data_IF_809019498826
#
_entry.id   IF_809019498826
#
_cell.length_a   1.000
_cell.length_b   1.000
_cell.length_c   1.000
_cell.angle_alpha   90.00
_cell.angle_beta   90.00
_cell.angle_gamma   90.00
#
_symmetry.space_group_name_H-M   'P 1'
#
loop_
_entity.id
_entity.type
_entity.pdbx_description
1 polymer ?
#
# COMPACT_ATOMS: atom_id res chain seq x y z
N UNK A 1 -2.06 7.18 -28.56
CA UNK A 1 -1.05 8.18 -27.87
C UNK A 1 -1.06 7.75 -26.33
N UNK A 2 -0.14 7.55 -25.68
CA UNK A 2 0.43 7.33 -24.79
C UNK A 2 -0.12 8.21 -23.48
N UNK A 3 -1.00 7.75 -22.66
CA UNK A 3 -1.60 8.34 -21.30
C UNK A 3 -0.59 8.30 -20.58
N UNK A 4 -0.12 9.05 -20.30
CA UNK A 4 0.66 9.32 -18.82
C UNK A 4 0.91 10.43 -17.65
N UNK A 5 0.67 10.53 -16.26
CA UNK A 5 1.04 11.07 -15.23
C UNK A 5 2.02 12.12 -15.98
N UNK A 6 0.92 13.37 -15.92
CA UNK A 6 2.18 14.77 -16.01
C UNK A 6 1.73 14.89 -17.83
N UNK A 7 1.11 14.73 -18.66
CA UNK A 7 1.29 14.82 -19.98
C UNK A 7 0.48 16.27 -20.31
N UNK A 8 -0.65 16.24 -19.27
CA UNK A 8 -1.27 17.54 -19.67
C UNK A 8 -0.72 19.01 -19.16
N UNK A 9 0.34 18.99 -18.12
CA UNK A 9 1.31 19.79 -17.65
C UNK A 9 2.27 20.30 -18.16
N UNK A 10 2.76 19.18 -18.85
CA UNK A 10 3.95 19.44 -19.97
C UNK A 10 3.63 19.78 -21.30
N UNK A 11 2.00 19.38 -21.62
CA UNK A 11 1.18 19.95 -23.11
C UNK A 11 1.13 21.65 -22.90
N UNK A 12 0.90 21.82 -21.57
CA UNK A 12 0.64 23.70 -21.16
C UNK A 12 1.95 24.07 -21.06
N UNK A 13 2.61 23.86 -20.55
CA UNK A 13 3.90 23.94 -20.52
C UNK A 13 4.51 24.29 -21.76
N UNK A 14 4.92 23.61 -22.99
CA UNK A 14 5.29 23.62 -23.99
C UNK A 14 4.44 24.86 -24.69
N UNK A 15 2.79 24.83 -24.75
CA UNK A 15 2.09 25.84 -25.51
C UNK A 15 2.53 26.79 -25.01
N UNK A 16 2.49 27.13 -23.63
CA UNK A 16 2.78 28.82 -23.00
C UNK A 16 4.35 29.29 -23.04
N UNK A 17 5.15 28.24 -23.06
CA UNK A 17 6.82 28.78 -23.18
C UNK A 17 7.12 29.00 -24.65
N UNK A 18 7.65 30.58 -25.03
CA UNK A 18 8.03 30.80 -26.30
C UNK A 18 9.48 29.80 -26.65
N UNK A 19 10.01 29.48 -25.81
CA UNK A 19 11.36 28.34 -25.95
C UNK A 19 11.16 27.29 -25.25
N UNK A 20 10.33 26.42 -25.23
CA UNK A 20 10.55 25.59 -24.22
C UNK A 20 11.60 24.59 -24.43
N UNK A 21 12.14 24.15 -23.08
CA UNK A 21 13.79 23.82 -23.16
C UNK A 21 13.58 22.64 -22.04
N UNK A 22 13.90 21.31 -21.90
CA UNK A 22 13.89 20.43 -21.38
C UNK A 22 14.52 20.83 -19.91
N UNK A 23 15.57 20.78 -19.94
CA UNK A 23 16.30 21.40 -18.63
C UNK A 23 15.31 22.33 -17.56
N UNK A 24 14.88 23.31 -18.48
CA UNK A 24 13.63 24.41 -17.79
C UNK A 24 12.76 23.21 -17.27
N UNK A 25 12.05 22.54 -18.54
CA UNK A 25 11.11 22.08 -17.55
C UNK A 25 11.19 21.16 -16.09
N UNK A 26 12.32 20.63 -16.23
CA UNK A 26 12.74 19.20 -15.32
C UNK A 26 12.92 20.19 -14.20
N UNK A 27 13.83 21.35 -14.23
CA UNK A 27 14.19 22.61 -12.86
C UNK A 27 12.56 22.94 -12.45
N UNK A 28 11.77 23.14 -13.45
CA UNK A 28 10.76 23.43 -12.57
C UNK A 28 9.21 22.89 -12.47
N UNK A 29 9.46 20.90 -12.66
CA UNK A 29 8.71 20.66 -11.88
C UNK A 29 9.38 19.57 -11.08
N UNK A 30 10.68 19.80 -10.81
CA UNK A 30 11.56 18.38 -10.23
C UNK A 30 10.86 17.56 -9.34
N UNK A 31 9.84 17.70 -8.12
CA UNK A 31 9.24 17.22 -7.22
C UNK A 31 8.29 16.12 -8.21
N UNK A 32 7.31 16.71 -8.75
CA UNK A 32 6.12 16.44 -10.06
C UNK A 32 6.56 15.20 -10.99
N UNK A 33 8.27 15.24 -11.47
CA UNK A 33 8.84 14.16 -12.37
C UNK A 33 9.18 12.84 -11.70
N UNK A 34 9.42 12.60 -10.28
CA UNK A 34 8.98 11.52 -9.49
C UNK A 34 7.82 10.89 -9.32
N UNK A 35 7.32 11.88 -9.05
CA UNK A 35 5.51 11.39 -8.81
C UNK A 35 4.85 10.95 -9.87
N UNK A 36 5.10 11.33 -11.21
CA UNK A 36 4.82 11.17 -12.32
C UNK A 36 5.41 9.91 -13.17
N UNK A 37 6.39 9.70 -12.42
CA UNK A 37 7.31 8.72 -12.86
C UNK A 37 6.76 7.17 -11.50
N UNK A 38 6.08 7.21 -11.09
CA UNK A 38 5.87 6.20 -9.90
C UNK A 38 5.54 5.27 -10.25
N UNK A 39 4.63 4.88 -11.84
CA UNK A 39 4.46 3.63 -12.25
C UNK A 39 5.33 3.73 -13.24
N UNK A 40 5.70 3.81 -13.78
CA UNK A 40 7.37 3.79 -15.23
C UNK A 40 7.68 2.87 -14.51
N UNK A 41 7.97 1.80 -15.89
CA UNK A 41 9.27 0.66 -15.35
C UNK A 41 10.52 0.85 -15.95
N UNK A 42 11.42 2.23 -15.58
CA UNK A 42 12.43 2.68 -15.47
C UNK A 42 13.14 1.87 -14.39
N UNK A 43 14.36 1.14 -14.65
CA UNK A 43 15.21 -0.07 -14.18
C UNK A 43 16.61 0.89 -13.83
N UNK A 44 16.87 1.94 -14.21
CA UNK A 44 17.91 3.12 -13.88
C UNK A 44 17.45 4.41 -14.13
N UNK A 45 18.32 5.62 -13.71
CA UNK A 45 18.35 6.94 -14.01
C UNK A 45 18.44 7.06 -15.44
N UNK A 46 19.18 6.88 -16.10
CA UNK A 46 19.74 6.97 -17.52
C UNK A 46 18.14 6.84 -18.34
N UNK A 47 17.63 5.66 -17.96
CA UNK A 47 16.32 4.91 -18.57
C UNK A 47 15.00 6.12 -17.94
N UNK A 48 15.12 6.77 -16.66
CA UNK A 48 14.51 7.41 -16.48
C UNK A 48 14.25 8.74 -17.41
N UNK A 49 15.81 9.25 -17.58
CA UNK A 49 16.06 10.51 -18.28
C UNK A 49 15.45 10.40 -19.43
N UNK A 50 15.95 8.92 -20.17
CA UNK A 50 15.35 8.89 -21.73
C UNK A 50 13.48 9.02 -21.99
N UNK A 51 12.88 8.15 -20.84
CA UNK A 51 11.64 8.56 -20.75
C UNK A 51 10.94 9.19 -21.36
N UNK A 52 11.67 10.72 -19.93
CA UNK A 52 11.13 12.40 -19.99
C UNK A 52 11.35 12.96 -20.95
N UNK A 53 12.84 12.66 -21.98
CA UNK A 53 13.33 13.12 -23.02
C UNK A 53 12.30 12.37 -24.13
N UNK A 54 12.07 11.48 -24.60
CA UNK A 54 11.11 11.11 -25.63
C UNK A 54 9.83 11.54 -25.21
N UNK A 55 9.01 11.75 -23.93
CA UNK A 55 7.82 12.59 -24.05
C UNK A 55 7.91 14.13 -24.56
N UNK A 56 9.16 14.45 -23.71
CA UNK A 56 9.13 16.42 -24.07
C UNK A 56 9.03 15.90 -25.27
N UNK A 57 10.24 15.46 -26.19
CA UNK A 57 10.34 15.51 -27.75
C UNK A 57 8.76 15.40 -28.69
N UNK A 58 8.07 14.17 -27.89
CA UNK A 58 6.77 13.79 -28.58
C UNK A 58 5.68 14.77 -28.47
N UNK A 59 5.67 15.59 -27.45
CA UNK A 59 4.63 16.46 -27.12
C UNK A 59 5.73 17.98 -27.95
N UNK A 60 6.30 18.25 -27.87
CA UNK A 60 6.91 19.52 -28.58
C UNK A 60 6.68 19.38 -30.23
N UNK A 61 6.72 17.92 -30.80
CA UNK A 61 6.61 17.77 -31.97
C UNK A 61 4.80 17.76 -32.54
N UNK A 62 4.35 17.39 -31.50
CA UNK A 62 2.74 17.34 -31.28
C UNK A 62 2.39 18.81 -31.09
N UNK A 63 2.82 19.53 -30.45
CA UNK A 63 2.25 20.84 -30.39
C UNK A 63 2.99 22.24 -31.38
N UNK A 64 4.16 21.99 -31.20
CA UNK A 64 5.01 23.35 -31.76
C UNK A 64 6.36 22.82 -32.46
N UNK A 65 5.62 22.51 -33.79
CA UNK A 65 6.77 21.48 -35.06
C UNK A 65 7.36 22.52 -35.15
N UNK A 66 7.41 24.13 -34.81
CA UNK A 66 8.16 25.18 -35.18
C UNK A 66 9.36 25.48 -34.54
N UNK A 67 9.72 24.40 -33.32
CA UNK A 67 10.49 24.35 -32.44
C UNK A 67 11.69 23.67 -32.91
N UNK A 68 12.78 23.81 -32.49
CA UNK A 68 13.46 22.81 -32.89
C UNK A 68 13.98 22.19 -31.85
N UNK A 69 14.04 20.86 -31.60
CA UNK A 69 14.67 20.12 -30.44
C UNK A 69 16.40 20.08 -30.53
N UNK A 70 16.45 20.00 -29.49
CA UNK A 70 17.85 20.19 -29.39
C UNK A 70 18.63 19.06 -28.36
N UNK A 71 19.42 18.71 -28.51
CA UNK A 71 19.89 17.08 -27.89
C UNK A 71 20.18 17.49 -26.21
N UNK A 72 19.57 16.59 -25.79
CA UNK A 72 19.60 16.84 -24.32
C UNK A 72 20.75 16.15 -23.79
N UNK A 73 21.80 16.56 -22.91
CA UNK A 73 22.31 16.14 -22.10
C UNK A 73 22.31 15.51 -20.58
N UNK A 74 22.51 13.94 -20.50
CA UNK A 74 22.50 13.17 -19.04
C UNK A 74 23.11 14.10 -18.05
N UNK A 75 22.58 14.93 -16.67
CA UNK A 75 23.29 14.80 -16.12
C UNK A 75 23.15 13.84 -14.78
N UNK A 76 24.21 13.03 -14.70
CA UNK A 76 23.90 12.07 -13.52
C UNK A 76 23.47 12.09 -12.05
N UNK A 77 24.03 12.99 -11.52
CA UNK A 77 23.54 13.80 -10.21
C UNK A 77 22.03 14.43 -9.88
N UNK A 78 21.73 14.40 -11.23
CA UNK A 78 20.17 15.34 -10.61
C UNK A 78 19.19 13.94 -11.12
N UNK A 79 19.37 13.04 -12.09
CA UNK A 79 18.86 11.90 -12.20
C UNK A 79 18.83 10.65 -11.55
N UNK A 80 20.07 10.64 -10.50
CA UNK A 80 20.35 9.71 -9.43
C UNK A 80 19.47 10.10 -8.45
N UNK A 81 19.66 11.53 -8.26
CA UNK A 81 18.41 11.52 -7.10
C UNK A 81 17.18 11.58 -7.11
N UNK A 82 16.68 11.84 -8.93
CA UNK A 82 15.41 11.35 -8.87
C UNK A 82 15.33 9.89 -8.93
N UNK A 83 15.91 8.79 -9.35
CA UNK A 83 15.65 7.48 -9.07
C UNK A 83 15.84 6.88 -8.02
N UNK A 84 16.49 7.88 -7.05
CA UNK A 84 16.41 7.15 -5.87
C UNK A 84 14.94 7.76 -4.82
N UNK A 85 14.47 8.99 -4.95
CA UNK A 85 13.38 9.65 -4.66
C UNK A 85 12.36 8.59 -5.27
N UNK A 86 12.27 8.28 -6.19
CA UNK A 86 11.28 7.55 -6.88
C UNK A 86 11.65 6.00 -6.63
N UNK A 87 12.70 5.19 -6.17
CA UNK A 87 12.77 4.02 -5.28
C UNK A 87 12.04 4.26 -3.97
N UNK A 88 12.05 5.49 -3.18
CA UNK A 88 11.42 5.07 -1.84
C UNK A 88 10.35 5.53 -1.90
N UNK A 89 10.22 6.10 -2.76
CA UNK A 89 7.98 5.95 -3.02
C UNK A 89 7.89 4.75 -3.45
N UNK A 90 8.17 4.09 -4.39
CA UNK A 90 7.93 2.77 -4.61
C UNK A 90 7.89 1.71 -3.32
N UNK A 91 8.78 1.81 -2.71
CA UNK A 91 8.68 0.92 -1.62
C UNK A 91 7.97 1.41 -0.80
N UNK A 92 7.61 3.04 -0.26
CA UNK A 92 6.70 3.30 0.69
C UNK A 92 5.12 2.93 0.49
N UNK A 93 5.00 2.96 -1.14
CA UNK A 93 3.33 2.42 -1.86
C UNK A 93 3.41 0.87 -1.41
N UNK A 94 4.45 0.37 -1.83
CA UNK A 94 4.38 -1.28 -1.72
C UNK A 94 4.06 -1.69 0.13
N UNK A 95 4.85 -0.97 1.26
CA UNK A 95 4.76 -1.20 2.03
C UNK A 95 3.47 -0.64 2.81
N UNK A 96 2.91 0.27 2.28
CA UNK A 96 1.15 0.79 2.82
C UNK A 96 0.65 -0.45 2.39
N UNK A 97 0.35 -0.58 1.03
CA UNK A 97 -0.27 -1.81 0.50
C UNK A 97 -0.18 -3.02 1.30
N UNK A 98 1.16 -3.56 1.87
CA UNK A 98 1.34 -4.65 2.52
C UNK A 98 0.32 -4.47 3.62
N UNK A 99 0.93 -3.52 4.36
CA UNK A 99 0.20 -3.29 5.40
C UNK A 99 -1.23 -3.26 5.86
N UNK A 100 -1.66 -2.22 4.98
CA UNK A 100 -3.24 -2.16 4.60
C UNK A 100 -3.94 -3.45 4.45
N UNK A 101 -3.22 -4.25 3.75
CA UNK A 101 -3.94 -5.47 3.58
C UNK A 101 -3.91 -6.40 4.93
N UNK A 102 -2.36 -6.00 5.48
CA UNK A 102 -2.46 -7.19 7.38
C UNK A 102 -3.69 -6.47 7.82
N UNK A 103 -3.86 -5.18 7.68
CA UNK A 103 -4.93 -4.58 8.73
C UNK A 103 -6.53 -5.12 8.26
N UNK A 104 -7.02 -5.25 6.87
CA UNK A 104 -7.96 -5.64 6.43
C UNK A 104 -8.18 -7.18 6.91
N UNK A 105 -7.05 -7.80 6.85
CA UNK A 105 -7.29 -9.39 7.02
C UNK A 105 -7.42 -9.69 8.79
N UNK A 106 -6.78 -8.65 9.52
CA UNK A 106 -7.11 -8.48 11.61
C UNK A 106 -8.15 -8.21 11.59
N UNK A 107 -8.97 -7.64 10.64
CA UNK A 107 -10.26 -6.84 10.77
C UNK A 107 -11.31 -7.88 11.00
N UNK A 108 -11.03 -8.83 8.87
CA UNK A 108 -12.24 -9.66 8.99
C UNK A 108 -11.76 -10.79 9.81
N UNK A 109 -10.84 -11.77 10.41
CA UNK A 109 -10.23 -12.21 11.47
C UNK A 109 -11.29 -12.15 12.57
N UNK A 110 -11.26 -10.83 12.99
CA UNK A 110 -11.88 -10.19 14.07
C UNK A 110 -13.17 -10.41 14.15
N UNK A 111 -13.72 -9.89 13.12
CA UNK A 111 -14.94 -9.62 13.19
C UNK A 111 -15.50 -11.28 12.85
N UNK A 112 -15.03 -12.14 11.91
CA UNK A 112 -15.81 -13.41 11.74
C UNK A 112 -15.54 -14.41 13.13
N UNK A 113 -14.66 -14.01 13.83
CA UNK A 113 -14.45 -14.63 15.58
C UNK A 113 -15.55 -14.14 16.11
N UNK A 114 -15.87 -12.88 16.31
CA UNK A 114 -16.87 -12.26 17.21
C UNK A 114 -17.91 -13.04 16.27
N UNK A 115 -18.62 -13.16 15.23
CA UNK A 115 -19.52 -13.53 14.86
C UNK A 115 -20.51 -14.93 15.35
N UNK A 116 -18.82 -16.09 15.07
CA UNK A 116 -18.79 -16.79 15.82
C UNK A 116 -19.12 -17.66 17.16
N UNK A 117 -18.21 -16.52 18.04
CA UNK A 117 -19.04 -16.53 19.19
C UNK A 117 -20.45 -16.13 19.36
N UNK A 118 -21.15 -15.27 19.01
CA UNK A 118 -22.34 -15.00 18.98
C UNK A 118 -23.74 -15.96 18.69
N UNK A 119 -22.97 -16.64 17.46
CA UNK A 119 -23.27 -18.02 16.74
C UNK A 119 -23.44 -19.17 18.30
N UNK A 120 -22.23 -19.01 19.05
CA UNK A 120 -21.88 -20.58 19.72
C UNK A 120 -22.84 -20.10 21.21
N UNK A 121 -22.85 -18.58 21.25
CA UNK A 121 -23.88 -18.14 22.51
C UNK A 121 -25.21 -18.13 22.53
N UNK A 122 -25.40 -18.14 21.40
CA UNK A 122 -27.16 -18.57 20.75
C UNK A 122 -27.72 -19.81 20.92
N UNK A 123 -26.55 -21.34 20.69
CA UNK A 123 -26.92 -22.84 20.90
C UNK A 123 -27.10 -22.66 22.51
N UNK A 124 -26.31 -21.73 23.05
CA UNK A 124 -26.46 -22.51 24.59
C UNK A 124 -27.63 -21.82 25.23
N UNK A 125 -28.40 -20.98 24.58
CA UNK A 125 -29.99 -20.96 25.27
C UNK A 125 -30.96 -21.77 25.09
N UNK A 126 -30.86 -22.75 24.40
CA UNK A 126 -31.73 -24.24 24.37
C UNK A 126 -31.86 -25.32 25.25
N UNK A 127 -30.58 -25.22 26.43
CA UNK A 127 -30.77 -25.52 27.68
C UNK A 127 -31.20 -25.19 29.19
N UNK A 128 -31.94 -24.91 29.28
CA UNK A 128 -32.90 -24.39 30.63
C UNK A 128 -32.26 -24.10 32.11
N UNK A 129 -32.16 -22.69 31.96
CA UNK A 129 -32.80 -21.66 33.06
C UNK A 129 -31.87 -21.93 34.38
N UNK A 130 -30.59 -21.12 34.66
CA UNK A 130 -30.14 -20.63 35.76
C UNK A 130 -29.48 -19.17 35.91
N UNK A 131 -29.99 -18.16 36.65
CA UNK A 131 -29.58 -17.24 37.36
C UNK A 131 -28.21 -16.58 36.87
N UNK A 132 -28.60 -15.33 36.52
CA UNK A 132 -27.92 -13.99 36.89
C UNK A 132 -26.69 -13.99 37.76
N UNK A 133 -25.77 -13.46 36.84
CA UNK A 133 -24.58 -13.08 38.01
C UNK A 133 -23.81 -12.32 36.73
N UNK A 134 -24.23 -10.94 37.43
CA UNK A 134 -23.71 -9.50 36.90
C UNK A 134 -22.55 -9.49 37.51
N UNK A 135 -21.72 -10.09 37.31
CA UNK A 135 -19.76 -9.90 37.74
C UNK A 135 -18.90 -10.20 36.64
N UNK A 136 -19.05 -10.02 35.66
CA UNK A 136 -17.48 -10.48 34.71
C UNK A 136 -17.63 -9.04 33.78
N UNK A 137 -17.77 -8.15 33.66
CA UNK A 137 -17.39 -6.74 33.14
C UNK A 137 -16.55 -5.78 33.95
N UNK A 138 -15.57 -5.85 34.45
CA UNK A 138 -14.83 -5.38 34.71
C UNK A 138 -13.08 -5.94 34.37
N UNK A 139 -12.60 -5.01 33.94
CA UNK A 139 -10.77 -5.16 33.85
C UNK A 139 -10.34 -5.60 31.84
N UNK A 140 -10.97 -4.36 30.92
CA UNK A 140 -9.10 -3.09 30.91
C UNK A 140 -9.06 -2.56 29.47
N UNK A 141 -9.56 -1.55 29.50
CA UNK A 141 -9.45 -0.04 29.33
C UNK A 141 -9.08 1.37 30.03
N UNK A 142 -7.70 1.91 29.77
CA UNK A 142 -7.29 2.99 30.61
C UNK A 142 -6.66 2.67 31.96
N UNK A 143 -5.41 3.22 32.20
CA UNK A 143 -4.80 4.09 31.56
C UNK A 143 -3.18 4.23 32.28
N UNK A 144 -2.21 4.90 31.19
CA UNK A 144 -0.94 5.54 31.43
C UNK A 144 0.40 4.87 31.30
N UNK A 145 0.87 5.64 30.48
CA UNK A 145 2.30 5.61 30.06
C UNK A 145 3.18 5.76 31.49
N UNK A 146 4.57 5.90 30.90
CA UNK A 146 5.67 6.75 30.84
C UNK A 146 6.74 5.67 30.88
N UNK A 147 8.41 6.29 30.35
CA UNK A 147 9.04 5.90 29.83
C UNK A 147 10.44 5.17 30.43
N UNK A 148 10.90 4.51 30.89
CA UNK A 148 12.48 4.28 30.52
C UNK A 148 13.16 2.95 30.50
N UNK A 149 14.41 3.25 29.78
CA UNK A 149 15.29 1.85 29.28
C UNK A 149 15.89 1.02 30.09
N UNK A 150 16.23 -0.01 29.09
CA UNK A 150 17.25 -0.83 29.62
C UNK A 150 17.64 -1.96 28.60
N UNK A 151 18.42 -2.33 27.92
CA UNK A 151 18.84 -3.57 26.90
C UNK A 151 18.76 -5.25 28.09
N UNK A 152 18.35 -6.07 27.14
CA UNK A 152 18.85 -7.19 27.26
C UNK A 152 18.84 -8.08 26.12
N UNK A 153 19.53 -8.66 25.11
CA UNK A 153 19.53 -9.64 24.32
C UNK A 153 19.18 -11.34 24.54
N UNK A 154 18.38 -11.65 24.39
CA UNK A 154 18.82 -13.12 24.34
C UNK A 154 18.30 -13.92 23.14
N UNK A 155 18.67 -14.00 21.80
CA UNK A 155 18.37 -15.08 20.94
C UNK A 155 18.28 -16.33 21.81
N UNK A 156 17.74 -17.56 21.10
CA UNK A 156 17.57 -18.89 21.38
C UNK A 156 16.63 -19.12 22.31
N UNK A 157 15.16 -19.57 21.64
CA UNK A 157 15.24 -20.92 21.49
C UNK A 157 14.28 -21.20 20.81
N UNK A 158 14.66 -21.68 19.70
CA UNK A 158 13.44 -22.46 18.42
C UNK A 158 12.95 -23.67 18.61
N UNK A 159 11.71 -23.87 18.88
CA UNK A 159 11.02 -25.34 19.29
C UNK A 159 10.45 -25.17 17.75
N UNK A 160 10.40 -25.75 17.30
CA UNK A 160 9.93 -26.16 15.70
C UNK A 160 9.57 -27.49 15.97
N UNK A 161 8.25 -27.11 16.83
CA UNK A 161 7.80 -28.44 16.52
C UNK A 161 6.15 -29.02 17.40
N UNK A 162 5.31 -27.62 16.53
CA UNK A 162 4.27 -27.82 17.37
C UNK A 162 3.29 -27.38 15.94
N UNK A 163 3.88 -27.59 14.40
CA UNK A 163 2.92 -27.99 13.41
C UNK A 163 2.10 -29.32 12.90
N UNK A 164 0.79 -29.38 13.36
CA UNK A 164 0.06 -29.62 12.50
C UNK A 164 -1.35 -29.72 13.69
N UNK A 165 -1.53 -29.23 14.19
CA UNK A 165 -3.48 -28.78 14.45
C UNK A 165 -3.64 -27.89 12.60
N UNK A 166 -4.31 -28.61 11.92
CA UNK A 166 -5.00 -28.00 10.86
C UNK A 166 -5.83 -27.15 10.79
N UNK A 167 -5.44 -25.54 11.03
CA UNK A 167 -5.98 -24.86 11.86
C UNK A 167 -7.22 -24.32 10.54
N UNK A 168 -8.14 -25.06 10.82
CA UNK A 168 -8.65 -24.63 9.20
C UNK A 168 -8.79 -23.51 9.10
N UNK A 169 -9.46 -22.91 7.93
CA UNK A 169 -9.78 -21.32 7.64
C UNK A 169 -10.64 -20.60 8.18
N UNK A 170 -11.07 -19.47 8.55
CA UNK A 170 -11.93 -18.99 9.48
C UNK A 170 -13.35 -19.00 8.50
N UNK A 171 -13.25 -18.52 7.34
CA UNK A 171 -14.13 -18.52 6.09
C UNK A 171 -14.86 -20.09 5.68
N UNK A 172 -13.95 -21.35 6.44
CA UNK A 172 -14.46 -22.90 5.90
C UNK A 172 -15.49 -22.90 7.67
N UNK A 173 -14.91 -22.35 8.71
CA UNK A 173 -15.16 -22.46 10.09
C UNK A 173 -16.64 -21.82 10.03
N UNK A 174 -17.09 -20.45 9.50
CA UNK A 174 -18.00 -19.82 9.23
C UNK A 174 -18.88 -20.61 8.61
N UNK A 175 -18.41 -21.36 7.31
CA UNK A 175 -19.28 -21.78 6.49
C UNK A 175 -20.09 -23.15 7.01
N UNK A 176 -18.94 -24.02 7.75
CA UNK A 176 -20.06 -24.91 8.74
C UNK A 176 -20.50 -24.86 9.32
N UNK A 177 -20.78 -23.75 10.47
CA UNK A 177 -21.32 -23.18 11.30
C UNK A 177 -22.85 -23.15 10.74
N UNK A 178 -22.61 -22.12 9.67
CA UNK A 178 -23.93 -21.69 8.28
C UNK A 178 -24.46 -23.45 8.16
N UNK A 179 -23.73 -24.33 7.58
CA UNK A 179 -23.91 -25.02 7.32
C UNK A 179 -25.12 -25.60 8.09
N UNK A 180 -24.45 -26.09 9.38
CA UNK A 180 -24.73 -27.21 10.54
C UNK A 180 -26.41 -26.38 11.30
N UNK A 181 -26.42 -24.90 10.93
CA UNK A 181 -28.01 -24.20 11.58
C UNK A 181 -28.62 -24.43 10.63
N UNK A 182 -27.91 -23.95 9.07
CA UNK A 182 -29.34 -24.28 8.12
C UNK A 182 -29.66 -25.48 7.39
N UNK A 183 -28.85 -26.78 7.79
CA UNK A 183 -29.50 -27.88 7.26
C UNK A 183 -30.24 -28.78 7.98
N UNK A 184 -30.15 -28.28 9.19
CA UNK A 184 -30.90 -28.80 10.31
C UNK A 184 -32.25 -28.20 10.59
N UNK A 185 -33.16 -27.15 9.53
CA UNK A 185 -34.17 -26.56 9.15
C UNK A 185 -34.93 -27.09 8.01
N UNK A 186 -34.84 -28.42 7.08
CA UNK A 186 -35.46 -28.87 6.85
C UNK A 186 -35.37 -30.25 6.67
#
# INVERSE_FOLDING_TARGET
>A
MTVYSGKEVLHTYIKNTKTPAFSSFVNKYEEQIVEWSLNLQASNSRELHLIWVSRFNDSVRELRADVSLKKVKFLASKWDKFYEELLELRDMKQRSRIEGQKLVNKSLTNASLRSLRLLESNDAEGSSRSVVDEESIRMNEAEKGVLEDEDDLNEDDLNEDDLNEEVMPVADQLHMLYLKKFQKES
#
